data_IF_944721220540
#
_entry.id   IF_944721220540
#
_cell.length_a   1.000
_cell.length_b   1.000
_cell.length_c   1.000
_cell.angle_alpha   90.00
_cell.angle_beta   90.00
_cell.angle_gamma   90.00
#
_symmetry.space_group_name_H-M   'P 1'
#
loop_
_entity.id
_entity.type
_entity.pdbx_description
1 polymer ?
#
# COMPACT_ATOMS: atom_id res chain seq x y z
N UNK A 1 -7.41 14.78 12.28
CA UNK A 1 -8.39 14.29 12.54
C UNK A 1 -9.36 15.32 12.50
N UNK A 2 -10.46 15.34 11.92
CA UNK A 2 -10.92 16.60 11.96
C UNK A 2 -11.92 16.51 12.83
N UNK A 3 -12.51 17.76 13.88
CA UNK A 3 -13.44 17.38 15.32
C UNK A 3 -14.63 16.99 14.21
N UNK A 4 -15.68 17.59 12.84
CA UNK A 4 -16.66 17.08 12.76
C UNK A 4 -16.36 15.69 12.42
N UNK A 5 -15.41 15.00 11.56
CA UNK A 5 -15.51 13.53 11.41
C UNK A 5 -15.99 12.78 12.07
N UNK A 6 -15.31 13.08 13.63
CA UNK A 6 -15.34 12.24 14.65
C UNK A 6 -16.53 12.49 15.32
N UNK A 7 -17.52 13.47 15.23
CA UNK A 7 -18.46 13.69 15.94
C UNK A 7 -19.88 13.25 14.83
N UNK A 8 -19.55 13.04 13.63
CA UNK A 8 -20.55 12.21 12.19
C UNK A 8 -20.26 10.66 12.65
N UNK A 9 -19.03 10.01 12.87
CA UNK A 9 -18.71 8.97 13.52
C UNK A 9 -19.67 8.53 14.36
N UNK A 10 -19.50 9.19 15.76
CA UNK A 10 -20.40 9.02 17.01
C UNK A 10 -21.85 8.88 16.53
N UNK A 11 -21.81 9.78 15.86
CA UNK A 11 -23.29 10.13 15.78
C UNK A 11 -23.92 8.95 15.28
N UNK A 12 -23.38 8.41 13.67
CA UNK A 12 -23.77 7.40 13.31
C UNK A 12 -23.81 6.29 13.77
N UNK A 13 -22.88 5.98 14.84
CA UNK A 13 -22.34 4.75 15.36
C UNK A 13 -23.74 4.72 16.78
N UNK A 14 -23.99 5.77 17.73
CA UNK A 14 -24.84 5.90 18.21
C UNK A 14 -26.13 5.82 18.06
N UNK A 15 -26.96 6.36 16.88
CA UNK A 15 -28.11 5.79 15.88
C UNK A 15 -28.17 4.73 15.68
N UNK A 16 -26.96 4.14 15.10
CA UNK A 16 -27.52 2.49 14.83
C UNK A 16 -27.55 1.94 16.18
N UNK A 17 -27.19 1.88 17.23
CA UNK A 17 -27.19 1.20 18.55
C UNK A 17 -28.00 1.64 19.14
N UNK A 18 -28.85 2.85 19.56
CA UNK A 18 -30.05 3.49 20.24
C UNK A 18 -30.99 3.86 19.47
N UNK A 19 -31.50 4.21 17.94
CA UNK A 19 -32.25 5.07 17.06
C UNK A 19 -32.25 6.42 17.18
N UNK A 20 -31.55 6.77 18.29
CA UNK A 20 -30.96 8.16 18.26
C UNK A 20 -29.83 8.92 18.03
N UNK A 21 -30.11 10.29 17.38
CA UNK A 21 -28.74 10.79 17.12
C UNK A 21 -27.97 11.59 18.49
N UNK A 22 -26.80 11.81 18.41
CA UNK A 22 -26.27 12.72 19.51
C UNK A 22 -27.03 13.53 19.84
N UNK A 23 -27.21 13.84 21.67
CA UNK A 23 -27.75 15.28 21.85
C UNK A 23 -26.81 16.32 21.95
N UNK A 24 -26.86 17.25 22.37
CA UNK A 24 -25.90 18.69 22.52
C UNK A 24 -25.00 18.13 23.97
N UNK A 25 -25.71 17.53 24.89
CA UNK A 25 -24.60 17.26 25.88
C UNK A 25 -23.82 16.29 25.57
N UNK A 26 -24.00 15.15 24.83
CA UNK A 26 -23.39 13.90 24.56
C UNK A 26 -22.39 14.33 23.53
N UNK A 27 -22.57 15.53 22.07
CA UNK A 27 -21.34 16.29 21.40
C UNK A 27 -20.13 16.79 22.23
N UNK A 28 -20.89 17.52 23.60
CA UNK A 28 -19.88 18.71 24.34
C UNK A 28 -19.20 17.25 25.18
N UNK A 29 -20.00 16.34 25.49
CA UNK A 29 -18.74 15.25 26.39
C UNK A 29 -18.11 14.90 25.06
N UNK A 30 -18.06 14.41 23.80
CA UNK A 30 -17.23 14.07 23.01
C UNK A 30 -16.33 14.62 22.65
N UNK A 31 -16.52 15.92 22.33
CA UNK A 31 -15.17 17.61 22.36
C UNK A 31 -14.58 17.85 23.06
N UNK A 32 -15.04 17.65 24.68
CA UNK A 32 -14.59 17.90 25.70
C UNK A 32 -13.20 17.09 26.16
N UNK A 33 -14.03 15.71 25.54
CA UNK A 33 -12.74 14.64 26.05
C UNK A 33 -11.89 14.71 25.18
N UNK A 34 -12.17 14.88 23.90
CA UNK A 34 -10.83 15.02 22.10
C UNK A 34 -10.28 16.37 23.19
N UNK A 35 -10.56 17.22 24.15
CA UNK A 35 -10.06 18.60 24.13
C UNK A 35 -8.89 18.60 25.00
N UNK A 36 -8.93 17.69 26.12
CA UNK A 36 -8.80 17.02 27.20
C UNK A 36 -9.43 17.41 28.79
N UNK A 37 -10.49 17.98 28.11
CA UNK A 37 -10.98 18.81 29.54
C UNK A 37 -12.21 18.20 30.15
N UNK A 38 -12.17 18.30 31.40
CA UNK A 38 -12.52 17.65 32.77
C UNK A 38 -13.96 17.30 32.56
N UNK A 39 -15.00 16.46 33.49
CA UNK A 39 -16.33 16.44 33.12
C UNK A 39 -16.78 17.98 34.30
N UNK A 40 -16.11 18.69 35.39
CA UNK A 40 -16.26 19.85 35.97
C UNK A 40 -16.51 21.07 34.68
N UNK A 41 -15.53 20.71 34.11
CA UNK A 41 -15.20 21.80 32.75
C UNK A 41 -16.66 21.88 31.82
N UNK A 42 -16.45 20.85 31.56
CA UNK A 42 -17.87 19.71 30.37
C UNK A 42 -19.29 20.91 31.28
N UNK A 43 -19.51 20.82 31.93
CA UNK A 43 -20.47 21.14 33.06
C UNK A 43 -20.67 22.49 33.18
N UNK A 44 -19.78 23.35 33.48
CA UNK A 44 -19.59 24.81 33.73
C UNK A 44 -20.14 25.05 31.51
N UNK A 45 -19.19 24.76 31.22
CA UNK A 45 -19.43 25.07 29.65
C UNK A 45 -21.06 24.71 29.25
N UNK A 46 -21.55 23.73 29.40
CA UNK A 46 -22.91 23.42 29.17
C UNK A 46 -23.97 23.73 30.03
N UNK A 47 -23.90 24.79 31.30
CA UNK A 47 -24.40 24.91 31.95
C UNK A 47 -25.62 23.87 32.95
N UNK A 48 -24.55 22.38 32.81
CA UNK A 48 -24.88 21.25 33.45
C UNK A 48 -24.49 20.78 34.78
N UNK A 49 -25.23 19.99 35.83
CA UNK A 49 -25.00 19.66 36.95
C UNK A 49 -23.28 18.94 36.77
N UNK A 50 -22.31 18.35 37.05
CA UNK A 50 -20.72 17.79 36.87
C UNK A 50 -21.38 16.02 37.22
N UNK A 51 -22.23 15.65 38.12
CA UNK A 51 -23.26 14.25 38.14
C UNK A 51 -23.85 14.37 36.98
N UNK A 52 -24.47 14.87 36.49
CA UNK A 52 -24.90 14.45 35.40
C UNK A 52 -24.18 14.43 33.63
N UNK A 53 -23.36 15.33 33.78
CA UNK A 53 -22.60 15.08 32.97
C UNK A 53 -21.56 14.09 33.30
N UNK A 54 -20.84 13.10 34.14
CA UNK A 54 -20.63 11.79 34.30
C UNK A 54 -21.57 10.88 34.39
N UNK A 55 -23.20 11.05 34.57
CA UNK A 55 -23.69 10.01 34.24
C UNK A 55 -24.23 10.00 32.44
N UNK A 56 -24.62 11.14 31.98
CA UNK A 56 -24.63 10.88 30.36
C UNK A 56 -23.26 10.16 29.65
N UNK A 57 -22.06 11.30 30.44
CA UNK A 57 -20.71 10.52 29.79
C UNK A 57 -20.69 8.54 29.94
N UNK A 58 -21.04 8.17 31.28
CA UNK A 58 -20.63 6.91 31.46
C UNK A 58 -21.60 6.34 30.53
N UNK A 59 -23.33 6.47 30.06
CA UNK A 59 -24.40 5.80 29.45
C UNK A 59 -22.95 5.85 27.89
N UNK A 60 -23.49 6.99 27.54
CA UNK A 60 -22.90 6.77 26.18
C UNK A 60 -21.20 6.17 25.88
N UNK A 61 -20.35 6.32 26.88
CA UNK A 61 -19.09 4.85 27.21
C UNK A 61 -19.63 3.88 26.58
N UNK A 62 -20.86 3.54 27.15
CA UNK A 62 -21.36 2.32 27.22
C UNK A 62 -21.87 2.03 25.97
N UNK A 63 -22.64 2.78 25.29
CA UNK A 63 -23.19 2.82 23.78
C UNK A 63 -21.77 2.10 22.91
N UNK A 64 -21.27 3.50 23.09
CA UNK A 64 -19.81 3.28 22.04
C UNK A 64 -19.36 1.83 22.02
N UNK A 65 -18.56 1.85 23.30
CA UNK A 65 -18.24 0.37 23.35
C UNK A 65 -18.94 -0.74 23.00
N UNK A 66 -20.00 -0.95 22.93
CA UNK A 66 -21.20 -2.08 22.39
C UNK A 66 -21.13 -1.47 20.80
N UNK A 67 -20.79 -0.74 20.67
CA UNK A 67 -20.96 -0.32 18.81
C UNK A 67 -19.78 -0.71 17.99
N UNK A 68 -18.85 -0.29 19.46
CA UNK A 68 -17.22 -0.86 18.41
C UNK A 68 -16.83 -1.80 19.11
N UNK A 69 -17.37 -2.97 19.70
CA UNK A 69 -16.84 -4.69 20.46
C UNK A 69 -15.96 -4.27 21.14
N UNK A 70 -15.72 -3.02 21.84
CA UNK A 70 -13.98 -2.78 22.71
C UNK A 70 -14.48 -1.88 23.86
N UNK A 71 -14.18 -1.91 24.59
CA UNK A 71 -13.99 -1.33 26.07
C UNK A 71 -13.80 0.40 25.67
N UNK A 72 -14.47 1.25 25.39
CA UNK A 72 -14.71 2.65 25.42
C UNK A 72 -14.53 3.36 26.94
N UNK A 73 -13.70 4.32 26.91
CA UNK A 73 -14.05 5.02 28.12
C UNK A 73 -13.45 6.40 27.81
N UNK A 74 -13.96 7.55 28.75
CA UNK A 74 -13.25 9.25 28.55
C UNK A 74 -11.71 9.06 28.41
N UNK A 75 -10.98 8.00 29.07
CA UNK A 75 -9.55 8.01 28.89
C UNK A 75 -8.43 7.41 27.72
N UNK A 76 -9.87 6.59 27.09
CA UNK A 76 -9.38 5.36 26.20
C UNK A 76 -9.75 6.00 24.45
N UNK A 77 -10.87 7.03 24.59
CA UNK A 77 -11.66 7.24 23.59
C UNK A 77 -10.88 7.81 22.73
N UNK A 78 -9.85 8.95 22.94
CA UNK A 78 -8.96 9.82 21.86
C UNK A 78 -8.28 8.45 21.11
N UNK A 79 -7.51 7.40 21.77
CA UNK A 79 -6.28 6.23 21.36
C UNK A 79 -7.40 5.72 20.62
N UNK A 80 -8.81 5.18 20.91
CA UNK A 80 -9.23 4.14 20.14
C UNK A 80 -10.20 4.94 18.94
N UNK A 81 -10.09 6.04 18.79
CA UNK A 81 -10.62 6.70 17.94
C UNK A 81 -9.69 6.63 16.97
N UNK A 82 -7.97 7.09 17.42
CA UNK A 82 -6.86 7.12 16.71
C UNK A 82 -6.75 6.12 16.17
N UNK A 83 -6.93 4.54 16.67
CA UNK A 83 -6.61 3.37 16.03
C UNK A 83 -7.58 2.67 15.40
N UNK A 84 -9.06 3.10 15.20
CA UNK A 84 -10.21 2.62 14.79
C UNK A 84 -10.70 3.34 13.52
N UNK A 85 -9.83 4.52 13.20
CA UNK A 85 -10.54 5.48 12.36
C UNK A 85 -10.55 4.19 10.42
N UNK A 86 -9.29 3.62 10.75
CA UNK A 86 -9.58 2.56 9.66
C UNK A 86 -10.39 1.57 9.60
N UNK A 87 -10.65 0.95 11.16
CA UNK A 87 -11.43 -0.03 11.16
C UNK A 87 -13.19 0.06 10.46
N UNK A 88 -13.41 1.19 10.93
CA UNK A 88 -14.86 1.68 10.19
C UNK A 88 -15.06 1.54 8.88
N UNK A 89 -14.32 2.20 8.56
CA UNK A 89 -14.53 2.52 6.98
C UNK A 89 -14.30 1.27 6.24
N UNK A 90 -13.92 0.64 6.46
CA UNK A 90 -14.12 -1.20 6.36
C UNK A 90 -15.17 -1.80 6.32
N UNK A 91 -16.18 -1.47 7.44
CA UNK A 91 -17.12 -2.52 7.94
C UNK A 91 -18.62 -2.27 7.35
N UNK A 92 -18.85 -2.28 5.74
CA UNK A 92 -20.03 -2.30 5.43
C UNK A 92 -20.16 -3.77 4.91
N UNK A 93 -19.27 -4.72 5.03
CA UNK A 93 -19.68 -5.94 5.20
C UNK A 93 -19.44 -7.23 5.67
N UNK A 94 -20.77 -6.80 6.75
CA UNK A 94 -21.00 -8.13 7.67
C UNK A 94 -20.00 -9.10 8.50
N UNK A 95 -20.29 -8.87 9.91
CA UNK A 95 -19.80 -9.56 11.04
C UNK A 95 -19.73 -11.04 10.74
N UNK A 96 -19.03 -11.95 10.93
CA UNK A 96 -18.60 -13.03 11.83
C UNK A 96 -17.85 -13.54 12.60
N UNK A 97 -18.00 -13.36 13.90
CA UNK A 97 -17.25 -14.75 14.47
C UNK A 97 -15.55 -14.69 14.51
N UNK A 98 -14.68 -14.35 15.51
CA UNK A 98 -13.39 -14.60 16.47
C UNK A 98 -13.58 -15.15 17.67
N UNK A 99 -13.15 -16.71 17.75
CA UNK A 99 -13.29 -16.97 19.56
C UNK A 99 -11.77 -16.27 20.09
N UNK A 100 -12.85 -15.22 21.33
CA UNK A 100 -11.84 -15.40 22.76
C UNK A 100 -11.73 -15.71 23.58
N UNK A 101 -10.06 -16.45 24.01
CA UNK A 101 -10.11 -17.56 25.26
C UNK A 101 -9.00 -16.41 26.29
N UNK A 102 -9.55 -16.80 27.25
CA UNK A 102 -9.10 -15.34 28.08
C UNK A 102 -7.55 -15.38 28.80
N UNK A 103 -7.08 -14.03 29.28
CA UNK A 103 -5.70 -13.86 29.87
C UNK A 103 -6.19 -14.49 31.20
N UNK A 104 -4.90 -15.34 31.85
CA UNK A 104 -4.06 -15.42 33.15
C UNK A 104 -3.14 -14.48 33.02
N UNK A 105 -3.75 -13.10 34.09
CA UNK A 105 -2.66 -12.91 35.14
C UNK A 105 -2.20 -13.92 35.86
N UNK A 106 -0.67 -13.34 36.07
CA UNK A 106 0.59 -13.88 37.56
C UNK A 106 1.23 -12.55 37.44
N UNK A 107 1.30 -11.77 38.41
CA UNK A 107 2.17 -11.09 39.09
C UNK A 107 3.80 -12.03 39.64
N UNK A 108 5.10 -11.01 39.48
CA UNK A 108 5.51 -10.87 40.79
C UNK A 108 7.68 -10.15 39.58
N UNK A 109 7.61 -9.43 40.61
CA UNK A 109 8.75 -9.14 41.20
C UNK A 109 9.93 -8.23 40.36
N UNK A 110 10.36 -7.41 41.24
CA UNK A 110 11.18 -6.09 40.99
C UNK A 110 12.48 -6.24 40.10
N UNK A 111 13.24 -5.58 39.37
CA UNK A 111 14.37 -4.97 39.31
C UNK A 111 14.45 -3.67 38.31
N UNK A 112 15.34 -3.02 38.43
CA UNK A 112 15.40 -1.13 38.56
C UNK A 112 15.38 -1.08 37.06
N UNK A 113 14.55 -0.07 36.51
CA UNK A 113 14.26 0.97 35.17
C UNK A 113 15.84 1.51 35.22
N UNK A 114 16.81 1.71 34.12
CA UNK A 114 17.63 2.84 33.39
C UNK A 114 16.77 3.18 32.35
N UNK A 115 16.17 4.86 33.15
CA UNK A 115 15.42 5.58 32.26
C UNK A 115 16.74 5.75 31.19
N UNK A 116 16.61 4.98 29.90
CA UNK A 116 16.88 5.06 28.66
C UNK A 116 16.00 5.92 28.20
N UNK A 117 17.01 7.70 27.52
CA UNK A 117 16.35 7.94 26.54
C UNK A 117 16.23 7.19 25.39
N UNK A 118 15.05 7.70 24.64
CA UNK A 118 14.86 6.78 23.39
C UNK A 118 15.51 7.15 22.84
N UNK A 119 16.65 5.92 22.15
CA UNK A 119 17.74 6.15 21.30
C UNK A 119 17.15 6.54 20.14
N UNK A 120 17.44 7.39 19.57
CA UNK A 120 17.01 7.84 18.04
C UNK A 120 17.37 6.48 17.06
N UNK A 121 16.20 6.13 15.70
CA UNK A 121 16.46 5.40 15.07
C UNK A 121 17.92 5.23 14.22
N UNK A 122 18.51 4.46 13.88
CA UNK A 122 19.78 4.51 13.33
C UNK A 122 19.13 4.42 11.39
N UNK A 123 18.74 5.66 11.40
CA UNK A 123 18.18 5.83 9.62
C UNK A 123 19.63 5.56 8.72
N UNK A 124 19.58 4.78 7.59
CA UNK A 124 19.87 4.58 6.81
C UNK A 124 19.73 4.75 5.60
N UNK A 125 18.96 5.77 4.71
CA UNK A 125 18.80 5.94 3.46
C UNK A 125 19.32 6.27 2.32
N UNK A 126 20.55 5.75 2.40
CA UNK A 126 21.03 5.89 1.04
C UNK A 126 20.50 5.63 0.27
N UNK A 127 20.47 6.19 -0.60
CA UNK A 127 20.19 6.32 -2.32
C UNK A 127 18.22 6.68 -2.83
N UNK A 128 17.52 6.69 -1.43
CA UNK A 128 16.61 7.47 -1.11
C UNK A 128 15.97 8.71 -1.91
N UNK A 129 15.07 8.51 -3.14
CA UNK A 129 15.03 9.70 -3.86
C UNK A 129 14.20 10.41 -2.95
N UNK A 130 14.50 12.16 -2.65
CA UNK A 130 13.56 13.41 -2.17
C UNK A 130 12.23 13.24 -2.59
N UNK A 131 11.19 12.96 -1.78
CA UNK A 131 9.79 13.32 -2.44
C UNK A 131 9.44 15.38 -1.92
N UNK A 132 8.94 15.35 -3.38
CA UNK A 132 8.68 16.21 -3.01
C UNK A 132 7.54 16.51 -3.23
N UNK A 133 6.27 16.06 -3.60
CA UNK A 133 4.99 15.52 -3.69
C UNK A 133 4.27 14.28 -3.64
N UNK A 134 3.60 14.59 -2.97
CA UNK A 134 2.60 13.89 -2.27
C UNK A 134 1.17 13.72 -2.19
N UNK A 135 0.52 12.76 -3.16
CA UNK A 135 -1.31 13.06 -2.95
C UNK A 135 -1.88 11.95 -2.89
N UNK A 136 -2.84 12.01 -1.94
CA UNK A 136 -3.93 11.32 -1.53
C UNK A 136 -3.01 9.81 -0.80
N UNK A 137 -3.58 8.59 -0.67
CA UNK A 137 -2.68 7.34 -0.17
C UNK A 137 -3.02 7.20 1.25
N UNK A 138 -3.95 8.41 1.92
CA UNK A 138 -4.44 8.47 3.36
C UNK A 138 -4.83 6.39 3.74
N UNK A 139 -5.61 5.83 2.78
CA UNK A 139 -5.79 4.72 3.10
C UNK A 139 -4.96 3.19 2.93
N UNK A 140 -4.18 3.63 2.31
CA UNK A 140 -3.02 2.50 1.85
C UNK A 140 -1.69 3.19 2.82
N UNK A 141 -1.90 4.39 3.25
CA UNK A 141 -0.55 4.38 4.96
C UNK A 141 -1.36 3.94 5.70
N UNK A 142 -2.54 4.14 6.03
CA UNK A 142 -3.16 2.75 7.42
C UNK A 142 -3.14 1.77 7.66
N UNK A 143 -3.69 1.44 6.09
CA UNK A 143 -3.52 0.30 6.18
C UNK A 143 -1.67 -0.54 6.09
N UNK A 144 -0.73 0.45 5.74
CA UNK A 144 0.50 -0.06 6.16
C UNK A 144 0.69 0.13 7.37
N UNK A 145 0.93 0.72 8.07
CA UNK A 145 1.09 1.14 9.21
C UNK A 145 0.23 -0.19 10.78
N UNK A 146 -0.99 -0.06 9.84
CA UNK A 146 -1.47 -0.87 11.05
C UNK A 146 -0.48 -2.79 10.94
N UNK A 147 -0.85 -3.05 9.56
CA UNK A 147 0.06 -4.24 9.08
C UNK A 147 1.52 -4.00 9.67
N UNK A 148 2.21 -3.23 9.75
CA UNK A 148 3.80 -2.95 10.18
C UNK A 148 3.91 -3.02 11.84
N UNK A 149 2.99 -1.66 12.37
CA UNK A 149 3.19 -1.54 13.63
C UNK A 149 2.36 -2.53 14.60
N UNK A 150 1.07 -2.85 14.10
CA UNK A 150 -0.60 -3.37 15.10
C UNK A 150 0.20 -4.82 14.50
N UNK A 151 0.01 -5.09 13.95
CA UNK A 151 0.08 -6.44 13.28
C UNK A 151 1.61 -7.29 12.78
N UNK A 152 2.55 -6.22 13.15
CA UNK A 152 3.85 -6.81 12.88
C UNK A 152 4.20 -7.89 11.57
N UNK A 153 3.57 -7.33 10.68
CA UNK A 153 4.04 -8.70 9.59
C UNK A 153 5.42 -8.16 9.42
N UNK A 154 6.27 -9.30 9.11
CA UNK A 154 7.79 -9.40 8.78
C UNK A 154 8.06 -9.27 7.42
N UNK A 155 7.33 -9.47 6.27
CA UNK A 155 7.18 -8.69 4.77
C UNK A 155 6.03 -8.10 4.72
N UNK A 156 6.10 -6.85 3.79
CA UNK A 156 5.63 -6.50 3.46
C UNK A 156 5.75 -5.86 1.59
N UNK A 157 4.84 -6.45 0.97
CA UNK A 157 5.05 -5.92 -0.69
C UNK A 157 3.64 -5.04 -0.98
N UNK A 158 4.48 -3.93 -1.43
CA UNK A 158 3.66 -3.22 -2.28
C UNK A 158 3.94 -3.46 -3.59
N UNK A 159 2.53 -3.52 -4.51
CA UNK A 159 2.83 -4.07 -5.74
C UNK A 159 1.86 -2.57 -6.70
N UNK A 160 1.86 -2.62 -7.82
CA UNK A 160 1.17 -1.98 -8.73
C UNK A 160 2.23 -1.55 -10.12
N UNK A 161 1.89 -0.50 -11.01
CA UNK A 161 2.57 -0.98 -12.36
C UNK A 161 3.50 0.53 -12.06
N UNK A 162 4.54 0.78 -12.99
CA UNK A 162 5.73 1.76 -13.00
C UNK A 162 4.77 2.77 -13.10
N UNK A 163 5.23 4.31 -12.23
CA UNK A 163 5.06 5.54 -11.73
C UNK A 163 3.96 5.59 -11.14
N UNK A 164 3.28 4.29 -10.53
CA UNK A 164 1.39 4.45 -9.58
C UNK A 164 2.23 4.87 -8.48
N UNK A 165 3.33 5.52 -7.81
CA UNK A 165 3.55 6.26 -6.56
C UNK A 165 4.42 5.14 -5.06
N UNK A 166 4.65 3.55 -5.67
CA UNK A 166 5.01 3.04 -4.53
C UNK A 166 6.33 3.41 -3.35
N UNK A 167 6.89 3.95 -4.44
CA UNK A 167 8.12 4.41 -3.71
C UNK A 167 8.09 5.80 -2.92
N UNK A 168 7.24 6.43 -3.74
CA UNK A 168 6.71 7.81 -2.51
C UNK A 168 5.96 7.18 -1.54
N UNK A 169 4.79 6.13 -1.84
CA UNK A 169 4.31 6.14 -0.46
C UNK A 169 4.94 5.39 0.51
N UNK A 170 6.19 4.27 0.35
CA UNK A 170 6.99 3.63 1.07
C UNK A 170 7.66 4.37 2.08
N UNK A 171 8.42 5.78 1.25
CA UNK A 171 9.09 6.85 1.89
C UNK A 171 8.57 7.50 2.54
N UNK A 172 6.68 8.10 2.55
CA UNK A 172 6.36 9.16 3.41
C UNK A 172 5.74 7.70 4.86
N UNK A 173 5.60 6.14 4.38
CA UNK A 173 5.62 5.08 5.70
C UNK A 173 6.43 5.73 6.32
N UNK A 174 7.17 5.52 5.78
CA UNK A 174 8.99 5.07 6.84
C UNK A 174 8.94 6.31 8.04
N UNK A 175 9.11 7.90 7.12
CA UNK A 175 8.69 9.03 7.99
C UNK A 175 7.76 8.97 9.18
N UNK A 176 6.33 8.06 9.12
CA UNK A 176 5.53 8.13 10.08
C UNK A 176 6.01 6.80 10.71
N UNK A 177 6.37 6.52 10.56
CA UNK A 177 6.68 4.62 11.74
C UNK A 177 7.90 4.48 12.13
N UNK A 178 9.17 5.39 11.54
CA UNK A 178 10.68 5.43 12.01
C UNK A 178 10.63 5.08 13.74
N UNK A 179 10.00 5.98 14.50
CA UNK A 179 9.78 5.62 16.15
C UNK A 179 9.75 4.58 16.03
N UNK A 180 9.27 3.77 15.38
CA UNK A 180 8.92 2.14 16.20
C UNK A 180 9.97 1.05 15.93
N UNK A 181 11.37 1.19 15.74
CA UNK A 181 12.15 0.73 14.78
C UNK A 181 13.87 1.13 15.80
N UNK A 182 14.28 0.69 15.50
CA UNK A 182 16.00 0.71 16.17
C UNK A 182 16.85 1.20 14.79
N UNK A 183 16.73 0.20 13.75
CA UNK A 183 17.50 0.52 12.19
C UNK A 183 15.68 1.05 11.61
N UNK A 184 16.35 1.52 10.62
CA UNK A 184 15.45 2.14 9.04
C UNK A 184 16.33 2.34 8.28
N UNK A 185 16.18 0.95 7.13
CA UNK A 185 17.50 1.13 5.86
C UNK A 185 16.36 1.05 4.69
N UNK A 186 16.76 2.33 3.59
CA UNK A 186 16.00 1.87 2.41
C UNK A 186 17.35 1.47 1.59
N UNK A 187 17.38 0.30 0.64
CA UNK A 187 18.05 -0.29 -0.74
C UNK A 187 17.11 0.19 -1.97
N UNK A 188 17.44 0.71 -2.93
CA UNK A 188 17.40 0.75 -4.53
C UNK A 188 18.05 -0.29 -4.85
N UNK A 189 17.69 -1.32 -5.07
CA UNK A 189 18.05 -2.64 -6.50
C UNK A 189 18.50 -2.21 -7.12
N UNK A 190 18.15 -0.90 -8.34
CA UNK A 190 18.79 -0.51 -9.37
C UNK A 190 20.99 -0.59 -8.97
N UNK A 191 20.93 0.09 -7.96
CA UNK A 191 22.43 -0.10 -7.49
C UNK A 191 22.85 -1.24 -7.07
N UNK A 192 22.49 -2.49 -7.33
CA UNK A 192 22.99 -3.51 -7.29
C UNK A 192 23.34 -4.39 -8.12
N UNK A 193 23.99 -5.45 -8.16
CA UNK A 193 24.53 -6.84 -9.20
C UNK A 193 23.21 -7.91 -8.63
N UNK A 194 22.81 -8.23 -8.04
CA UNK A 194 22.17 -9.19 -7.21
C UNK A 194 22.21 -8.93 -5.64
N UNK A 195 21.33 -9.77 -5.33
CA UNK A 195 20.90 -10.04 -4.26
C UNK A 195 21.87 -10.16 -2.87
N UNK A 196 22.93 -11.06 -3.54
CA UNK A 196 24.46 -10.91 -2.38
C UNK A 196 25.17 -10.11 -2.04
N UNK A 197 25.02 -9.02 -3.27
CA UNK A 197 25.42 -7.62 -3.08
C UNK A 197 24.69 -6.63 -1.87
N UNK A 198 23.27 -6.59 -1.64
CA UNK A 198 22.67 -6.33 -1.05
C UNK A 198 22.49 -7.18 0.10
N UNK A 199 22.65 -8.00 0.37
CA UNK A 199 22.70 -8.95 1.77
C UNK A 199 24.11 -8.60 2.27
N UNK A 200 25.46 -8.60 1.61
CA UNK A 200 26.50 -8.15 1.99
C UNK A 200 26.30 -6.54 2.66
N UNK A 201 25.37 -5.23 1.78
CA UNK A 201 25.95 -4.43 2.10
C UNK A 201 25.15 -3.87 3.47
N UNK A 202 24.01 -5.06 3.68
CA UNK A 202 22.68 -4.98 4.96
C UNK A 202 23.52 -5.41 6.14
N UNK A 203 24.20 -6.51 5.95
CA UNK A 203 25.13 -7.05 7.33
C UNK A 203 26.43 -6.52 7.10
N UNK A 204 27.19 -5.08 6.33
CA UNK A 204 28.11 -4.32 6.81
C UNK A 204 27.26 -3.11 7.73
N UNK A 205 25.98 -2.67 7.59
CA UNK A 205 25.59 -1.94 8.73
C UNK A 205 25.13 -2.32 9.97
N UNK A 206 24.97 -3.17 10.18
CA UNK A 206 24.98 -4.35 11.31
C UNK A 206 26.43 -4.64 11.88
N UNK A 207 27.20 -4.99 10.97
CA UNK A 207 28.69 -5.39 11.71
C UNK A 207 29.81 -4.78 10.19
N UNK A 208 30.78 -3.78 10.53
CA UNK A 208 30.89 -2.79 9.47
C UNK A 208 31.91 -4.23 9.43
N UNK A 209 32.93 -4.45 10.37
CA UNK A 209 34.22 -5.11 10.05
C UNK A 209 33.75 -6.55 10.06
N UNK A 210 32.93 -7.23 9.86
CA UNK A 210 32.39 -8.12 9.98
C UNK A 210 32.92 -9.22 8.15
N UNK A 211 33.55 -10.47 8.01
CA UNK A 211 33.85 -11.03 7.02
C UNK A 211 32.26 -11.56 6.83
N UNK A 212 31.88 -10.82 5.12
CA UNK A 212 30.86 -11.37 5.04
C UNK A 212 30.79 -12.67 3.80
N UNK A 213 29.94 -13.78 4.41
CA UNK A 213 30.34 -15.15 3.62
C UNK A 213 29.92 -15.20 2.56
N UNK A 214 30.85 -15.92 1.34
CA UNK A 214 30.12 -15.99 0.32
C UNK A 214 29.07 -16.66 -0.31
N UNK A 215 28.25 -17.61 0.96
CA UNK A 215 27.24 -18.24 0.54
C UNK A 215 25.60 -17.67 0.69
N UNK A 216 24.83 -17.47 0.12
CA UNK A 216 24.23 -17.05 0.61
C UNK A 216 23.09 -17.17 1.20
N UNK A 217 22.62 -18.46 1.61
CA UNK A 217 22.04 -19.20 2.38
C UNK A 217 22.95 -18.65 4.14
N UNK A 218 23.94 -18.38 4.33
CA UNK A 218 24.75 -18.23 5.34
C UNK A 218 24.70 -16.59 5.55
N UNK A 219 24.44 -15.75 4.36
CA UNK A 219 24.31 -14.12 4.40
C UNK A 219 22.70 -13.75 5.55
N UNK A 220 21.55 -14.72 4.37
CA UNK A 220 20.41 -14.92 5.29
C UNK A 220 20.27 -15.03 6.60
N UNK A 221 20.72 -15.89 6.77
CA UNK A 221 21.16 -16.44 8.20
C UNK A 221 21.93 -15.56 9.40
N UNK A 222 22.42 -14.94 9.09
CA UNK A 222 23.19 -13.97 9.98
C UNK A 222 22.57 -12.56 9.60
N UNK A 223 21.53 -12.17 8.84
CA UNK A 223 20.97 -11.43 8.32
C UNK A 223 19.71 -11.51 9.76
N UNK A 224 19.23 -12.66 9.49
CA UNK A 224 18.15 -12.67 10.56
C UNK A 224 18.46 -13.29 12.18
N UNK A 225 19.49 -12.68 12.11
CA UNK A 225 20.08 -13.05 13.70
C UNK A 225 20.11 -11.53 13.81
N UNK A 226 20.46 -10.35 13.21
CA UNK A 226 20.34 -9.40 13.22
C UNK A 226 18.79 -8.76 13.11
N UNK A 227 18.38 -9.48 12.47
CA UNK A 227 16.42 -9.06 13.17
C UNK A 227 15.55 -9.31 13.85
N UNK A 228 16.38 -10.41 14.74
CA UNK A 228 15.96 -11.04 16.03
C UNK A 228 16.69 -10.00 16.99
N UNK A 229 17.70 -9.46 16.93
CA UNK A 229 18.47 -8.44 18.39
C UNK A 229 18.07 -7.50 17.89
N UNK A 230 17.69 -7.05 16.70
CA UNK A 230 16.83 -5.54 16.38
C UNK A 230 15.89 -5.44 15.97
N UNK A 231 14.98 -4.26 15.82
CA UNK A 231 13.99 -4.24 15.40
C UNK A 231 14.05 -3.41 14.20
N UNK A 232 14.28 -3.64 13.14
CA UNK A 232 14.56 -2.96 11.81
C UNK A 232 13.09 -3.19 10.81
N UNK A 233 13.32 -2.12 10.12
CA UNK A 233 12.60 -1.44 8.80
C UNK A 233 13.51 -1.70 7.73
N UNK A 234 13.34 -2.44 6.97
CA UNK A 234 14.61 -2.65 5.57
C UNK A 234 13.15 -2.25 4.77
N UNK A 235 13.47 -1.71 3.75
CA UNK A 235 12.62 -0.84 2.15
C UNK A 235 13.77 -1.60 1.16
N UNK A 236 12.97 -2.62 0.63
CA UNK A 236 13.78 -2.66 -0.88
C UNK A 236 12.96 -2.73 -1.77
N UNK A 237 13.85 -1.62 -2.64
CA UNK A 237 12.85 -0.35 -4.01
C UNK A 237 13.54 -1.30 -4.98
N UNK A 238 12.42 -1.16 -6.19
CA UNK A 238 12.50 -1.37 -7.17
C UNK A 238 13.31 -3.17 -7.67
N UNK A 239 12.26 -3.99 -6.84
CA UNK A 239 12.81 -6.06 -7.04
C UNK A 239 12.22 -5.70 -8.59
N UNK A 240 12.92 -6.73 -9.16
CA UNK A 240 12.90 -7.32 -10.57
C UNK A 240 13.17 -8.59 -10.89
N UNK A 241 12.42 -9.29 -10.42
CA UNK A 241 12.92 -10.70 -10.02
C UNK A 241 12.04 -11.27 -11.68
N UNK A 242 13.13 -12.58 -12.57
CA UNK A 242 13.04 -13.35 -13.21
C UNK A 242 11.63 -13.76 -13.35
N UNK A 243 10.62 -13.84 -14.35
CA UNK A 243 9.85 -14.70 -14.20
C UNK A 243 9.64 -16.19 -15.09
N UNK A 244 8.75 -16.77 -14.26
CA UNK A 244 8.20 -18.41 -14.63
C UNK A 244 8.63 -18.89 -16.47
N UNK A 245 9.18 -17.67 -17.09
CA UNK A 245 8.53 -18.04 -18.42
C UNK A 245 9.64 -19.14 -19.20
N UNK A 246 10.92 -18.94 -18.79
CA UNK A 246 12.38 -20.35 -18.80
C UNK A 246 13.02 -19.57 -17.94
N UNK A 247 13.13 -19.69 -16.68
CA UNK A 247 14.04 -20.00 -15.96
C UNK A 247 15.88 -20.49 -16.23
N UNK A 248 16.09 -20.45 -17.38
CA UNK A 248 17.36 -21.48 -17.28
C UNK A 248 18.67 -20.65 -16.82
N UNK A 249 19.46 -21.28 -16.74
CA UNK A 249 20.93 -20.73 -16.26
C UNK A 249 20.91 -19.47 -15.51
N UNK A 250 21.35 -18.34 -15.34
CA UNK A 250 21.40 -17.59 -14.31
C UNK A 250 20.04 -16.74 -13.81
N UNK A 251 19.06 -16.99 -14.44
CA UNK A 251 17.93 -16.59 -13.92
C UNK A 251 17.39 -17.74 -13.28
N UNK A 252 17.70 -18.74 -13.14
CA UNK A 252 17.36 -19.68 -12.17
C UNK A 252 17.73 -19.24 -10.61
N UNK A 253 19.35 -19.73 -10.76
CA UNK A 253 19.82 -19.03 -9.80
C UNK A 253 19.32 -17.78 -9.27
N UNK A 254 19.21 -16.55 -9.64
CA UNK A 254 18.48 -15.13 -9.22
C UNK A 254 16.76 -14.95 -8.73
N UNK A 255 16.56 -16.24 -9.54
CA UNK A 255 15.13 -16.22 -9.10
C UNK A 255 15.12 -17.19 -7.57
N UNK A 256 15.44 -18.38 -7.61
CA UNK A 256 15.83 -19.30 -6.28
C UNK A 256 16.47 -18.50 -5.12
N UNK A 257 17.65 -17.14 -5.04
CA UNK A 257 18.10 -16.95 -4.29
C UNK A 257 16.98 -16.04 -3.78
N UNK A 258 16.21 -15.26 -4.52
CA UNK A 258 15.16 -14.19 -3.87
C UNK A 258 13.88 -14.68 -3.50
N UNK A 259 13.88 -16.18 -3.66
CA UNK A 259 12.54 -16.98 -3.33
C UNK A 259 12.80 -17.72 -1.91
N UNK A 260 14.23 -17.90 -1.79
CA UNK A 260 14.66 -18.66 -0.98
C UNK A 260 15.01 -17.52 0.73
N UNK A 261 15.72 -16.44 0.21
CA UNK A 261 15.12 -14.55 1.14
C UNK A 261 14.13 -14.66 1.53
N UNK A 262 13.39 -14.36 0.51
CA UNK A 262 11.56 -13.82 0.77
C UNK A 262 10.77 -14.42 1.56
N UNK A 263 11.29 -15.98 1.40
CA UNK A 263 10.54 -17.05 2.31
C UNK A 263 11.35 -17.03 3.88
N UNK A 264 12.28 -17.46 3.89
CA UNK A 264 13.08 -16.94 5.02
C UNK A 264 12.70 -15.86 5.93
N UNK A 265 12.17 -14.80 5.56
CA UNK A 265 11.80 -13.62 6.05
C UNK A 265 10.63 -13.68 6.52
N UNK A 266 9.78 -14.24 5.57
CA UNK A 266 8.29 -14.90 5.74
C UNK A 266 7.89 -15.84 6.79
N UNK A 267 8.87 -16.50 7.04
CA UNK A 267 8.82 -18.11 7.62
C UNK A 267 9.36 -17.83 9.45
N UNK A 268 10.52 -17.32 8.84
CA UNK A 268 11.54 -17.27 9.89
C UNK A 268 11.01 -16.20 11.36
N UNK A 269 11.11 -16.79 12.56
CA UNK A 269 10.53 -15.96 13.48
C UNK A 269 11.69 -14.45 13.73
N UNK A 270 11.18 -13.03 13.95
CA UNK A 270 12.10 -12.33 14.45
C UNK A 270 11.18 -10.96 14.63
N UNK A 271 11.68 -9.81 14.69
CA UNK A 271 10.57 -8.72 15.48
C UNK A 271 10.85 -7.55 14.01
N UNK A 272 11.44 -7.85 13.16
CA UNK A 272 12.04 -6.81 11.96
C UNK A 272 10.39 -6.66 11.17
N UNK A 273 10.57 -5.92 9.88
CA UNK A 273 9.86 -5.80 8.76
C UNK A 273 10.77 -5.73 7.45
N UNK A 274 10.39 -6.46 6.20
CA UNK A 274 10.75 -5.90 5.19
C UNK A 274 9.92 -5.44 4.37
N UNK A 275 9.73 -4.32 3.53
CA UNK A 275 8.86 -4.01 2.63
C UNK A 275 9.98 -3.98 1.47
N UNK A 276 9.35 -5.17 0.88
CA UNK A 276 9.13 -5.34 -1.02
C UNK A 276 8.61 -4.21 -1.64
N UNK A 277 9.34 -3.69 -2.46
CA UNK A 277 8.85 -2.82 -3.63
C UNK A 277 8.78 -3.34 -4.92
N UNK A 278 7.79 -3.88 -5.61
CA UNK A 278 7.75 -4.40 -6.96
C UNK A 278 6.85 -4.43 -7.93
N UNK A 279 7.58 -3.68 -9.55
CA UNK A 279 6.10 -3.28 -10.37
C UNK A 279 5.07 -4.68 -10.74
N UNK A 280 5.67 -6.11 -10.53
CA UNK A 280 5.33 -7.38 -10.64
C UNK A 280 4.64 -7.85 -9.32
N UNK A 281 3.46 -8.87 -9.43
CA UNK A 281 3.69 -10.23 -8.25
C UNK A 281 4.25 -11.19 -8.60
N UNK A 282 5.93 -11.73 -8.39
CA UNK A 282 6.42 -12.66 -8.38
C UNK A 282 6.21 -13.56 -7.88
N UNK A 283 6.01 -15.04 -8.42
CA UNK A 283 5.76 -16.15 -7.10
C UNK A 283 7.11 -16.14 -6.40
N UNK A 284 7.90 -15.83 -6.65
CA UNK A 284 9.47 -16.03 -5.69
C UNK A 284 8.91 -14.88 -4.12
N UNK A 285 8.23 -13.73 -4.51
CA UNK A 285 7.69 -13.20 -2.97
C UNK A 285 6.22 -13.88 -2.48
N UNK A 286 6.89 -14.57 -1.18
CA UNK A 286 5.65 -15.55 -0.67
C UNK A 286 3.98 -14.12 -0.78
N UNK A 287 3.41 -14.80 -0.51
CA UNK A 287 1.81 -13.90 -0.22
C UNK A 287 0.67 -15.04 0.76
N UNK A 288 -0.08 -13.92 1.24
CA UNK A 288 -0.71 -14.03 2.41
C UNK A 288 -1.35 -15.53 1.54
N UNK A 289 -1.53 -16.63 2.84
CA UNK A 289 -2.21 -17.49 2.42
C UNK A 289 -3.28 -18.55 3.29
N UNK A 290 -2.87 -17.73 4.46
CA UNK A 290 -3.82 -17.86 5.93
C UNK A 290 -4.03 -17.09 6.55
N UNK A 291 -5.04 -16.92 7.26
CA UNK A 291 -5.49 -15.73 8.39
C UNK A 291 -4.28 -15.79 9.12
N UNK A 292 -3.93 -14.45 9.63
CA UNK A 292 -3.12 -14.46 10.80
C UNK A 292 -0.79 -14.51 10.27
N UNK A 293 -1.26 -15.06 8.63
CA UNK A 293 0.51 -15.25 8.06
C UNK A 293 0.94 -13.66 8.53
N UNK A 294 2.35 -13.69 8.83
CA UNK A 294 2.66 -12.52 8.73
C UNK A 294 3.43 -12.01 7.43
N UNK A 295 2.81 -11.80 6.41
CA UNK A 295 3.18 -11.25 5.43
C UNK A 295 1.74 -10.50 4.84
N UNK A 296 2.04 -9.34 4.56
CA UNK A 296 1.27 -8.28 4.09
C UNK A 296 1.21 -8.23 2.17
N UNK A 297 0.36 -7.99 1.92
CA UNK A 297 0.59 -7.33 0.07
C UNK A 297 -0.58 -6.37 0.04
N UNK A 298 -0.06 -5.07 -0.45
CA UNK A 298 -0.96 -4.02 -0.82
C UNK A 298 -0.32 -3.80 -2.56
N UNK A 299 -2.24 -4.08 -3.85
CA UNK A 299 -1.67 -3.33 -4.75
C UNK A 299 -2.00 -1.79 -4.65
N UNK A 300 -1.31 -1.20 -5.45
CA UNK A 300 -1.77 0.70 -5.74
C UNK A 300 -2.04 0.45 -6.87
N UNK A 301 -3.50 0.78 -6.88
CA UNK A 301 -4.35 1.44 -8.23
C UNK A 301 -4.16 2.91 -8.16
N UNK A 302 -4.54 3.56 -9.60
CA UNK A 302 -4.21 4.80 -9.44
C UNK A 302 -5.40 5.63 -8.26
N UNK A 303 -4.82 6.85 -8.38
CA UNK A 303 -5.30 7.75 -7.74
C UNK A 303 -7.02 8.23 -8.55
N UNK A 304 -8.15 8.48 -7.35
CA UNK A 304 -9.21 8.98 -8.03
C UNK A 304 -8.68 10.98 -7.65
N UNK A 305 -9.76 10.89 -6.84
CA UNK A 305 -10.06 12.83 -6.85
C UNK A 305 -8.59 13.00 -6.22
N UNK A 306 -7.60 12.64 -5.58
CA UNK A 306 -6.63 13.04 -5.28
C UNK A 306 -5.59 13.81 -6.61
N UNK A 307 -5.73 13.12 -7.85
CA UNK A 307 -5.29 13.07 -9.52
C UNK A 307 -5.51 14.58 -9.53
N UNK A 308 -5.97 15.00 -8.86
CA UNK A 308 -6.79 16.59 -9.47
C UNK A 308 -6.02 17.70 -8.53
N UNK A 309 -5.13 17.65 -7.88
CA UNK A 309 -3.77 18.19 -7.12
C UNK A 309 -2.80 18.26 -8.17
N UNK A 310 -2.25 16.79 -8.78
CA UNK A 310 -1.07 16.91 -10.02
C UNK A 310 -1.99 18.01 -11.06
N UNK A 311 -3.04 17.81 -11.24
CA UNK A 311 -3.19 18.71 -12.69
C UNK A 311 -3.28 20.32 -12.22
N UNK A 312 -3.87 21.02 -11.26
CA UNK A 312 -3.88 21.79 -10.49
C UNK A 312 -2.60 22.72 -10.54
N UNK A 313 -1.69 21.82 -9.91
CA UNK A 313 -0.12 21.92 -9.53
C UNK A 313 0.56 22.42 -10.99
N UNK A 314 0.11 21.93 -11.87
CA UNK A 314 0.64 22.35 -13.29
C UNK A 314 -0.10 22.87 -14.02
N UNK A 315 -0.92 24.24 -13.31
CA UNK A 315 -2.00 25.20 -13.83
C UNK A 315 -2.87 24.89 -14.97
N UNK A 316 -3.45 23.87 -15.15
CA UNK A 316 -3.92 23.24 -15.73
C UNK A 316 -5.74 23.90 -15.93
N UNK A 317 -6.92 24.25 -17.15
CA UNK A 317 -7.36 24.87 -17.03
C UNK A 317 -8.67 23.94 -17.50
N UNK A 318 -9.87 24.07 -17.16
CA UNK A 318 -10.90 23.31 -17.47
C UNK A 318 -11.53 22.28 -16.46
N UNK A 319 -11.55 22.82 -15.38
CA UNK A 319 -11.43 21.39 -14.16
C UNK A 319 -12.23 20.43 -14.02
N UNK A 320 -13.67 21.03 -15.00
CA UNK A 320 -14.75 19.87 -15.50
C UNK A 320 -14.26 18.86 -15.98
N UNK A 321 -13.29 19.15 -16.86
CA UNK A 321 -12.95 18.00 -18.08
C UNK A 321 -11.67 17.31 -17.23
N UNK A 322 -11.42 17.41 -15.63
CA UNK A 322 -10.30 17.00 -15.26
C UNK A 322 -10.34 15.22 -15.27
N UNK A 323 -11.94 14.94 -14.60
CA UNK A 323 -12.08 13.38 -14.25
C UNK A 323 -11.75 12.42 -15.87
N UNK A 324 -12.27 13.40 -16.84
CA UNK A 324 -12.04 12.59 -18.17
C UNK A 324 -10.89 12.01 -18.45
N UNK A 325 -10.01 13.23 -17.91
CA UNK A 325 -8.42 13.12 -18.06
C UNK A 325 -7.57 11.95 -17.19
N UNK A 326 -8.28 12.10 -15.78
CA UNK A 326 -7.36 11.10 -14.88
C UNK A 326 -7.86 9.60 -15.31
N UNK A 327 -9.59 9.35 -15.42
CA UNK A 327 -9.49 8.52 -16.09
C UNK A 327 -8.94 7.63 -17.76
N UNK A 328 -8.58 8.47 -18.55
CA UNK A 328 -8.03 8.49 -19.49
C UNK A 328 -6.26 7.31 -18.78
N UNK A 329 -6.01 8.21 -18.21
CA UNK A 329 -4.29 7.68 -18.03
C UNK A 329 -4.84 6.63 -16.29
N UNK A 330 -5.89 6.71 -16.09
CA UNK A 330 -6.30 5.58 -15.04
C UNK A 330 -5.32 5.96 -13.39
N UNK A 331 -5.41 7.36 -13.68
CA UNK A 331 -5.15 7.69 -12.30
C UNK A 331 -3.88 7.56 -12.11
N UNK A 332 -2.75 7.73 -13.04
CA UNK A 332 -1.36 6.96 -12.70
C UNK A 332 -0.16 8.52 -12.64
N UNK A 333 0.19 8.79 -11.46
CA UNK A 333 0.73 9.77 -11.39
C UNK A 333 1.77 10.11 -12.25
N UNK A 334 2.48 9.38 -12.41
CA UNK A 334 3.65 9.89 -12.80
C UNK A 334 3.19 10.24 -14.77
N UNK A 335 2.00 9.39 -15.04
CA UNK A 335 1.37 9.52 -16.42
C UNK A 335 0.79 10.89 -16.82
N UNK A 336 0.36 11.17 -15.62
CA UNK A 336 -0.88 12.53 -15.47
C UNK A 336 0.60 13.95 -15.31
N UNK A 337 1.34 13.30 -14.59
CA UNK A 337 2.48 14.23 -14.79
C UNK A 337 2.93 14.65 -16.08
N UNK A 338 3.30 14.10 -16.86
CA UNK A 338 3.46 14.08 -17.98
C UNK A 338 3.08 14.54 -19.19
N UNK A 339 1.64 14.23 -18.99
CA UNK A 339 0.27 14.27 -20.02
C UNK A 339 -0.17 16.07 -19.40
N UNK A 340 -0.12 16.29 -18.09
CA UNK A 340 0.01 17.63 -17.84
C UNK A 340 0.67 18.65 -17.90
N UNK A 341 1.63 18.27 -18.60
CA UNK A 341 3.30 18.97 -19.15
C UNK A 341 2.82 19.24 -20.47
N UNK A 342 2.53 18.33 -20.93
CA UNK A 342 2.41 18.58 -22.36
C UNK A 342 1.15 19.41 -22.66
N UNK A 343 0.55 18.99 -22.12
CA UNK A 343 -0.86 19.98 -21.88
C UNK A 343 -0.95 21.34 -21.97
N UNK A 344 -0.03 21.70 -20.68
CA UNK A 344 1.08 23.17 -20.94
C UNK A 344 1.46 23.81 -22.07
N UNK A 345 2.33 22.98 -22.85
CA UNK A 345 2.96 23.23 -23.38
C UNK A 345 2.43 23.61 -24.87
N UNK A 346 1.67 22.28 -25.41
CA UNK A 346 1.22 22.45 -26.72
C UNK A 346 -0.11 22.73 -26.80
N UNK A 347 -1.22 23.14 -25.56
CA UNK A 347 -2.36 23.54 -25.77
C UNK A 347 -2.38 24.66 -24.98
N UNK A 348 -1.20 25.07 -24.34
CA UNK A 348 -1.42 26.20 -23.49
C UNK A 348 -2.30 26.33 -22.45
N UNK A 349 -2.53 24.49 -21.79
CA UNK A 349 -3.12 24.44 -20.46
C UNK A 349 -4.44 23.46 -20.29
N UNK A 350 -5.15 23.62 -21.72
CA UNK A 350 -6.63 23.43 -22.52
C UNK A 350 -6.96 22.33 -22.16
N UNK A 351 -7.27 21.59 -21.26
CA UNK A 351 -7.61 20.03 -21.15
C UNK A 351 -8.77 19.64 -21.98
N UNK A 352 -9.64 20.58 -22.03
CA UNK A 352 -10.88 20.38 -23.09
C UNK A 352 -10.35 20.34 -24.71
N UNK A 353 -9.30 20.94 -25.26
CA UNK A 353 -8.61 20.84 -26.29
C UNK A 353 -7.66 19.07 -26.52
N UNK A 354 -7.26 19.03 -25.33
CA UNK A 354 -6.16 17.79 -25.57
C UNK A 354 -7.16 16.38 -25.63
N UNK A 355 -8.76 16.96 -25.16
CA UNK A 355 -9.44 15.57 -24.75
C UNK A 355 -10.49 16.11 -26.16
N UNK A 356 -10.09 16.22 -27.01
CA UNK A 356 -11.30 16.33 -28.27
C UNK A 356 -10.27 15.07 -28.88
N UNK A 357 -9.20 14.40 -28.86
CA UNK A 357 -8.55 13.05 -29.23
C UNK A 357 -8.69 11.87 -28.32
N UNK A 358 -10.07 11.26 -28.45
CA UNK A 358 -10.64 10.58 -27.40
C UNK A 358 -9.41 9.30 -26.96
N UNK A 359 -8.34 9.38 -27.73
CA UNK A 359 -7.22 8.09 -27.38
C UNK A 359 -5.93 9.11 -26.80
N UNK A 360 -5.65 8.03 -25.67
CA UNK A 360 -4.54 8.65 -25.17
C UNK A 360 -3.11 8.53 -26.07
N UNK A 361 -3.08 9.92 -26.01
CA UNK A 361 -1.26 10.51 -26.58
C UNK A 361 -0.64 9.49 -25.89
N UNK A 362 0.65 8.89 -26.39
CA UNK A 362 2.10 8.46 -25.61
C UNK A 362 2.47 9.01 -26.63
N UNK A 363 3.51 9.68 -25.90
CA UNK A 363 4.76 10.32 -26.26
C UNK A 363 6.28 9.84 -25.67
N UNK A 364 7.56 10.40 -26.12
CA UNK A 364 8.96 9.95 -25.65
C UNK A 364 9.13 9.80 -24.19
N UNK A 365 8.62 10.63 -22.87
CA UNK A 365 8.74 9.89 -22.23
C UNK A 365 7.40 9.29 -21.16
N UNK A 366 6.90 9.25 -21.56
CA UNK A 366 5.75 8.25 -21.87
C UNK A 366 5.97 7.04 -21.84
N UNK A 367 5.88 6.74 -23.41
CA UNK A 367 6.66 5.84 -23.96
C UNK A 367 7.71 5.72 -23.11
N UNK A 368 9.43 5.99 -23.11
CA UNK A 368 10.36 5.33 -22.49
C UNK A 368 9.92 4.63 -21.44
N UNK A 369 9.40 5.49 -20.52
CA UNK A 369 8.43 4.45 -19.00
C UNK A 369 8.08 3.10 -19.29
N UNK A 370 6.72 2.97 -20.31
CA UNK A 370 6.72 1.60 -20.99
C UNK A 370 7.23 0.55 -21.44
N UNK A 371 8.60 1.43 -22.07
CA UNK A 371 9.93 0.57 -23.20
C UNK A 371 10.36 -0.19 -21.61
N UNK A 372 10.44 0.56 -20.84
CA UNK A 372 11.02 -0.70 -19.61
C UNK A 372 10.61 -1.85 -19.49
N UNK A 373 8.85 -1.78 -19.05
CA UNK A 373 8.11 -2.73 -18.61
C UNK A 373 7.87 -3.87 -19.67
N UNK A 374 7.81 -3.42 -20.97
CA UNK A 374 7.37 -4.06 -21.94
C UNK A 374 8.47 -4.63 -22.65
N UNK A 375 9.70 -4.42 -22.48
CA UNK A 375 11.07 -5.09 -22.74
C UNK A 375 11.35 -6.24 -21.55
N UNK A 376 10.60 -6.85 -20.97
CA UNK A 376 10.55 -7.59 -19.80
C UNK A 376 9.77 -8.52 -20.24
N UNK A 377 8.84 -8.34 -21.20
CA UNK A 377 7.46 -9.50 -21.85
C UNK A 377 8.18 -10.39 -22.29
N UNK A 378 8.13 -11.82 -22.33
CA UNK A 378 8.44 -12.60 -23.64
C UNK A 378 7.20 -12.55 -24.63
N UNK A 379 7.78 -12.81 -25.71
CA UNK A 379 7.63 -12.82 -27.06
C UNK A 379 5.75 -13.25 -27.45
N UNK A 380 5.64 -14.60 -26.51
CA UNK A 380 4.51 -15.09 -26.21
C UNK A 380 3.25 -13.91 -25.07
N UNK A 381 4.14 -13.57 -24.09
CA UNK A 381 3.49 -12.21 -23.27
C UNK A 381 2.63 -11.14 -24.47
N UNK A 382 3.80 -11.02 -25.11
CA UNK A 382 3.77 -9.51 -26.02
C UNK A 382 2.88 -10.08 -26.85
N UNK A 383 2.44 -11.17 -27.91
CA UNK A 383 1.88 -11.92 -28.56
C UNK A 383 0.19 -11.49 -28.14
N UNK A 384 0.01 -11.55 -26.97
CA UNK A 384 -0.72 -11.75 -26.20
C UNK A 384 -1.21 -10.50 -26.43
N UNK A 385 -0.48 -9.29 -25.64
CA UNK A 385 -1.10 -7.88 -25.47
C UNK A 385 -1.01 -6.95 -27.05
N UNK A 386 -0.38 -7.57 -27.95
CA UNK A 386 -1.14 -7.35 -29.55
C UNK A 386 -2.22 -7.49 -30.03
N UNK A 387 -2.42 -8.73 -29.94
CA UNK A 387 -4.03 -9.46 -30.01
C UNK A 387 -5.36 -8.02 -29.51
N UNK A 388 -4.78 -8.53 -27.86
CA UNK A 388 -5.70 -7.60 -27.51
C UNK A 388 -5.82 -5.99 -27.20
N UNK A 389 -4.77 -5.67 -28.23
CA UNK A 389 -4.27 -3.92 -28.50
C UNK A 389 -5.12 -3.71 -29.36
N UNK A 390 -5.37 -4.87 -30.24
CA UNK A 390 -6.27 -4.36 -31.52
C UNK A 390 -7.40 -4.48 -31.79
N UNK A 391 -8.39 -5.43 -31.06
CA UNK A 391 -9.58 -5.85 -30.05
C UNK A 391 -10.13 -4.70 -30.29
N UNK A 392 -11.39 -4.45 -31.09
CA UNK A 392 -12.21 -3.88 -31.00
C UNK A 392 -13.63 -3.57 -29.22
N UNK A 393 -13.37 -4.67 -28.85
CA UNK A 393 -14.21 -5.11 -27.90
C UNK A 393 -13.30 -6.08 -26.77
N UNK A 394 -13.25 -5.91 -25.46
CA UNK A 394 -13.02 -7.28 -24.32
C UNK A 394 -13.27 -8.39 -24.72
N UNK A 395 -12.10 -9.31 -25.00
CA UNK A 395 -11.58 -10.45 -25.43
C UNK A 395 -11.80 -11.84 -24.16
N UNK A 396 -12.86 -13.00 -24.38
CA UNK A 396 -12.83 -14.01 -23.35
C UNK A 396 -11.62 -14.57 -23.39
N UNK A 397 -11.30 -15.65 -22.81
CA UNK A 397 -10.14 -16.29 -23.08
C UNK A 397 -9.59 -17.36 -23.67
N UNK A 398 -11.25 -18.23 -24.58
CA UNK A 398 -11.44 -18.79 -25.59
C UNK A 398 -11.59 -18.34 -26.57
N UNK A 399 -11.93 -17.05 -27.00
CA UNK A 399 -11.82 -16.46 -28.12
C UNK A 399 -10.26 -15.70 -28.07
N UNK A 400 -9.30 -15.03 -27.07
CA UNK A 400 -7.82 -14.72 -27.23
C UNK A 400 -7.11 -16.35 -27.81
N UNK A 401 -7.38 -17.49 -27.22
CA UNK A 401 -6.68 -18.81 -27.22
C UNK A 401 -6.87 -18.51 -29.13
N UNK A 402 -7.96 -18.68 -29.40
CA UNK A 402 -8.07 -19.29 -30.95
C UNK A 402 -7.27 -17.76 -31.82
N UNK A 403 -7.05 -17.26 -31.10
CA UNK A 403 -6.46 -15.83 -32.02
C UNK A 403 -4.55 -15.71 -31.83
N UNK A 404 -4.26 -16.83 -31.28
CA UNK A 404 -2.97 -17.36 -31.21
C UNK A 404 -3.00 -18.61 -31.56
N UNK A 405 -1.54 -19.12 -31.63
CA UNK A 405 -1.07 -20.34 -32.30
C UNK A 405 -0.67 -21.03 -30.83
N UNK A 406 -0.87 -21.07 -29.43
CA UNK A 406 -0.58 -21.76 -28.30
C UNK A 406 -1.83 -22.53 -27.94
N UNK A 407 -1.37 -23.74 -27.04
CA UNK A 407 -1.53 -24.63 -26.35
C UNK A 407 -2.52 -24.00 -25.17
N UNK A 408 -3.77 -24.39 -25.02
CA UNK A 408 -4.55 -23.62 -23.78
C UNK A 408 -3.18 -23.76 -22.53
N UNK A 409 -2.78 -24.91 -22.06
CA UNK A 409 -1.73 -24.79 -20.98
C UNK A 409 -0.69 -23.53 -21.23
N UNK A 410 -0.22 -23.68 -22.34
CA UNK A 410 0.90 -22.47 -22.59
C UNK A 410 0.62 -21.06 -22.14
N UNK A 411 -0.95 -20.82 -22.91
CA UNK A 411 -1.91 -19.46 -22.98
C UNK A 411 -1.96 -19.05 -21.37
N UNK A 412 -2.53 -20.24 -20.85
CA UNK A 412 -3.11 -20.08 -19.41
C UNK A 412 -1.55 -19.15 -18.48
N UNK A 413 -0.51 -19.93 -18.59
CA UNK A 413 0.43 -19.16 -18.09
C UNK A 413 1.04 -17.21 -18.62
N UNK A 414 0.85 -17.78 -20.18
CA UNK A 414 1.11 -16.57 -20.86
C UNK A 414 0.12 -14.96 -19.94
N UNK A 415 -1.08 -15.92 -19.93
CA UNK A 415 -2.24 -14.57 -19.48
C UNK A 415 -2.28 -14.63 -17.76
N UNK A 416 -1.40 -15.45 -17.26
CA UNK A 416 -1.28 -15.39 -15.31
C UNK A 416 -0.12 -14.35 -15.37
N UNK A 417 0.68 -14.57 -16.21
CA UNK A 417 1.72 -13.88 -16.00
C UNK A 417 1.70 -12.04 -16.62
N UNK A 418 0.93 -11.68 -17.41
CA UNK A 418 0.42 -10.32 -17.47
C UNK A 418 -0.38 -10.05 -16.80
N UNK A 419 -1.31 -10.80 -16.16
CA UNK A 419 -2.05 -10.04 -15.04
C UNK A 419 -1.55 -9.60 -13.33
N UNK A 420 -0.05 -10.21 -13.47
CA UNK A 420 0.63 -10.51 -12.31
C UNK A 420 1.15 -9.39 -12.63
N UNK A 421 1.75 -8.95 -13.57
CA UNK A 421 3.01 -7.59 -14.48
C UNK A 421 1.73 -6.34 -14.42
N UNK A 422 0.65 -6.49 -14.37
CA UNK A 422 -0.34 -5.60 -14.22
C UNK A 422 -0.64 -5.31 -15.69
N UNK A 423 0.06 -5.78 -16.50
CA UNK A 423 -0.40 -5.26 -18.13
C UNK A 423 -1.96 -5.94 -18.79
N UNK A 424 -2.43 -6.54 -17.87
CA UNK A 424 -4.22 -7.04 -18.17
C UNK A 424 -5.07 -6.73 -16.99
N UNK A 425 -5.73 -6.81 -17.55
CA UNK A 425 -7.39 -6.09 -16.74
C UNK A 425 -8.27 -7.29 -16.39
N UNK A 426 -8.62 -8.26 -15.36
CA UNK A 426 -9.77 -9.03 -15.73
C UNK A 426 -11.26 -8.34 -15.19
N UNK A 427 -12.33 -8.23 -16.23
CA UNK A 427 -13.10 -7.49 -16.01
C UNK A 427 -14.30 -9.08 -15.95
N UNK A 428 -15.03 -9.22 -14.78
CA UNK A 428 -16.59 -10.04 -15.19
C UNK A 428 -17.62 -8.77 -15.80
N UNK A 429 -18.16 -9.46 -16.84
CA UNK A 429 -19.48 -8.82 -17.81
C UNK A 429 -20.97 -9.99 -17.64
N UNK A 430 -21.58 -9.70 -17.17
CA UNK A 430 -22.74 -10.76 -17.55
C UNK A 430 -22.58 -12.17 -16.90
N UNK A 431 -21.62 -12.32 -16.23
CA UNK A 431 -21.02 -13.78 -15.76
C UNK A 431 -19.96 -13.96 -16.64
N UNK A 432 -19.46 -13.77 -17.76
CA UNK A 432 -18.26 -13.66 -18.69
C UNK A 432 -16.98 -13.06 -17.81
N UNK A 433 -16.31 -13.70 -17.94
CA UNK A 433 -14.41 -13.49 -17.27
C UNK A 433 -13.97 -12.94 -19.24
N UNK A 434 -13.48 -11.56 -18.86
CA UNK A 434 -13.12 -10.90 -19.97
C UNK A 434 -11.89 -10.14 -20.19
N UNK A 435 -10.95 -10.27 -20.56
CA UNK A 435 -9.56 -9.56 -20.59
C UNK A 435 -9.18 -8.17 -21.53
N UNK A 436 -8.61 -7.37 -20.74
CA UNK A 436 -9.24 -5.65 -21.65
C UNK A 436 -7.17 -5.48 -20.75
N UNK A 437 -7.03 -4.71 -21.81
CA UNK A 437 -5.74 -3.21 -21.71
C UNK A 437 -6.18 -2.30 -20.82
N UNK A 438 -5.55 -1.91 -20.27
CA UNK A 438 -5.55 0.08 -19.90
C UNK A 438 -5.52 0.73 -21.33
N UNK A 439 -5.99 1.41 -21.32
CA UNK A 439 -6.11 2.50 -22.68
C UNK A 439 -4.71 3.02 -23.22
N UNK A 440 -3.94 3.66 -22.18
CA UNK A 440 -2.47 4.14 -22.91
C UNK A 440 -1.92 2.61 -22.79
N UNK A 441 -1.49 1.54 -22.31
CA UNK A 441 -1.12 0.28 -22.73
C UNK A 441 -1.50 -0.19 -24.12
N UNK A 442 -2.81 -0.30 -24.43
CA UNK A 442 -3.39 -0.57 -25.60
C UNK A 442 -2.69 0.37 -26.97
N UNK A 443 -3.11 1.80 -26.68
CA UNK A 443 -2.08 2.32 -27.25
C UNK A 443 -0.71 2.26 -27.96
N UNK A 444 -0.10 2.00 -26.82
CA UNK A 444 0.94 2.15 -26.89
C UNK A 444 1.64 0.75 -27.15
N UNK A 445 0.98 -0.61 -27.00
CA UNK A 445 0.92 -1.68 -27.76
C UNK A 445 0.93 -1.55 -29.23
N UNK A 446 -0.54 -0.48 -29.91
CA UNK A 446 -0.54 -0.52 -31.55
C UNK A 446 0.74 0.00 -31.91
N UNK A 447 1.13 0.99 -31.52
CA UNK A 447 1.97 1.65 -31.86
C UNK A 447 3.79 0.98 -31.98
N UNK A 448 3.84 -0.56 -31.77
CA UNK A 448 5.14 -1.37 -31.75
C UNK A 448 4.64 -2.55 -32.59
N UNK A 449 3.15 -2.89 -32.85
CA UNK A 449 2.89 -3.52 -34.08
C UNK A 449 3.06 -3.18 -35.47
N UNK A 450 3.28 -1.45 -35.79
CA UNK A 450 3.51 -1.12 -36.86
C UNK A 450 5.17 -0.97 -37.07
#
# INVERSE_FOLDING_TARGET
>A
MDMAEVLKLADELVFTQTGKHLDYLQEAILQGTLDGRTYAKIAEETYASEGHVRDMGAELWKVLSEGLGKEVSKANFKAILNSNYSAILSDNARFTNLNICPEHRSETSQVPKSHSTPAQPHLDLENAPEIFNFYGRTQELATLDLAIVCDRSRLVTILGFGGIGKTTLALRLVGQIQPHFQYVIYRSLRFYSDLSAILANLLHIFAPDATIPDRIETQISQLLNHLRQSRCLIVLDDIQIPGNGKLTGEDSTVYENYRLFFKAIAEVTHQSCVIAIAAEQSSAIPTSKQPNYPVTSLVLHGLCDAAKEILALQNLADAETWDKLIHLYHGNPLWLEFTATSIRELFAGRVAEFLTYDTPIVWEPLQAQLDRQYQRLTLPEQTAISQLATAIYPLTFAQLLNLTQFSPPEFFKVMQSLERRFFVEIQEREGVTQFVLNPVLREYAKSRGE
#
